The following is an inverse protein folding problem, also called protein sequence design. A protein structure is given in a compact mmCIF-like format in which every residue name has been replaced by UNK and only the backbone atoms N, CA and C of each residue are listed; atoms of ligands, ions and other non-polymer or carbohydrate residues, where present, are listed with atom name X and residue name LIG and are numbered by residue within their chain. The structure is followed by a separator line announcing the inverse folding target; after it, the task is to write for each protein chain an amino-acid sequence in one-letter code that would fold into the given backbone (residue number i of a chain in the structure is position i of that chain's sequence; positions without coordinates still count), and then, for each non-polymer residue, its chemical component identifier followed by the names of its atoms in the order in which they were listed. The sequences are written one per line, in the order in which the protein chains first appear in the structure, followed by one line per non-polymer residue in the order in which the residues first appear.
data_IF_780392686611
#
_entry.id   IF_780392686611
#
_cell.length_a   1.000
_cell.length_b   1.000
_cell.length_c   1.000
_cell.angle_alpha   90.00
_cell.angle_beta   90.00
_cell.angle_gamma   90.00
#
_symmetry.space_group_name_H-M   'P 1'
#
loop_
_entity.id
_entity.type
_entity.pdbx_description
1 polymer ?
#
# COMPACT_ATOMS: atom_id res chain seq x y z
N UNK A 1 32.54 2.98 10.04
CA UNK A 1 31.93 3.62 9.64
C UNK A 1 31.48 3.75 9.24
N UNK A 2 31.38 3.72 10.23
CA UNK A 2 29.98 3.48 9.62
C UNK A 2 28.84 4.21 10.09
N UNK A 3 28.33 4.07 9.54
CA UNK A 3 27.39 3.60 9.44
C UNK A 3 26.53 3.55 9.64
N UNK A 4 26.82 4.00 9.79
CA UNK A 4 26.04 3.77 9.97
C UNK A 4 25.04 3.49 10.10
N UNK A 5 24.90 2.43 10.45
CA UNK A 5 24.06 1.44 10.54
C UNK A 5 23.10 2.35 11.57
N UNK A 6 21.70 2.68 11.15
CA UNK A 6 20.64 3.12 11.43
C UNK A 6 20.34 1.73 12.46
N UNK A 7 19.69 2.30 13.50
CA UNK A 7 19.02 1.00 14.32
C UNK A 7 17.75 0.45 13.70
N UNK A 8 17.60 -0.95 13.77
CA UNK A 8 15.85 -1.49 13.17
C UNK A 8 16.64 -1.61 11.57
N UNK A 9 15.80 -1.87 10.93
CA UNK A 9 15.55 -2.32 9.29
C UNK A 9 16.03 -1.49 8.45
N UNK A 10 16.96 -2.66 7.53
CA UNK A 10 17.22 -2.00 6.41
C UNK A 10 16.53 -1.83 5.07
N UNK A 11 16.70 -1.18 4.05
CA UNK A 11 16.01 -0.36 3.01
C UNK A 11 15.30 -1.62 2.51
N UNK A 12 15.53 -3.11 2.48
CA UNK A 12 14.89 -4.14 1.86
C UNK A 12 14.36 -4.58 2.50
N UNK A 13 13.79 -4.55 3.77
CA UNK A 13 12.95 -4.82 5.01
C UNK A 13 11.68 -3.64 4.82
N UNK A 14 12.63 -2.82 5.31
CA UNK A 14 11.32 -1.33 4.54
C UNK A 14 10.10 -1.41 3.65
N UNK A 15 10.96 -1.80 2.05
CA UNK A 15 10.46 -2.17 1.01
C UNK A 15 9.53 -3.18 1.41
N UNK A 16 9.77 -4.45 2.13
CA UNK A 16 8.60 -5.31 2.31
C UNK A 16 7.62 -5.07 3.13
N UNK A 17 7.79 -4.29 4.18
CA UNK A 17 6.98 -3.55 5.07
C UNK A 17 5.78 -2.92 4.40
N UNK A 18 6.38 -1.90 2.99
CA UNK A 18 5.95 -0.91 3.03
C UNK A 18 4.77 -2.11 1.86
N UNK A 19 5.43 -2.89 0.67
CA UNK A 19 3.93 -3.76 0.03
C UNK A 19 3.52 -4.64 0.59
N UNK A 20 3.93 -5.05 1.88
CA UNK A 20 2.56 -5.86 2.68
C UNK A 20 1.76 -4.86 3.28
N UNK A 21 1.76 -4.01 3.63
CA UNK A 21 1.06 -2.82 4.27
C UNK A 21 0.13 -2.24 3.37
N UNK A 22 0.61 -2.13 1.94
CA UNK A 22 -0.33 -1.95 0.46
C UNK A 22 -0.95 -3.24 0.28
N UNK A 23 -0.65 -4.36 0.32
CA UNK A 23 -1.62 -5.31 0.14
C UNK A 23 -2.70 -5.46 1.38
N UNK A 24 -2.68 -5.00 2.50
CA UNK A 24 -3.18 -5.37 3.32
C UNK A 24 -4.45 -4.10 3.74
N UNK A 25 -3.85 -2.93 2.92
CA UNK A 25 -5.31 -1.82 2.56
C UNK A 25 -5.90 -2.38 1.61
N UNK A 26 -5.27 -2.98 0.45
CA UNK A 26 -6.35 -3.91 -0.45
C UNK A 26 -7.30 -4.58 0.05
N UNK A 27 -6.42 -5.66 0.94
CA UNK A 27 -7.01 -6.53 1.49
C UNK A 27 -7.91 -6.14 2.75
N UNK A 28 -8.05 -5.26 3.46
CA UNK A 28 -8.84 -4.68 4.59
C UNK A 28 -9.19 -3.42 4.69
N UNK A 29 -8.66 -2.74 3.87
CA UNK A 29 -9.29 -1.57 3.93
C UNK A 29 -8.67 -0.09 4.89
N UNK A 30 -8.06 -0.62 5.39
CA UNK A 30 -7.42 0.07 6.49
C UNK A 30 -6.52 -0.62 7.39
N UNK A 31 -5.64 0.22 7.66
CA UNK A 31 -3.90 -0.59 8.68
C UNK A 31 -3.78 0.45 9.93
N UNK A 32 -3.33 -0.15 10.73
CA UNK A 32 -2.71 0.91 11.82
C UNK A 32 -1.04 0.36 12.04
N UNK A 33 -0.32 1.82 11.88
CA UNK A 33 1.35 1.57 12.39
C UNK A 33 1.98 3.06 12.62
N UNK A 34 2.93 2.65 12.90
CA UNK A 34 3.83 4.07 12.48
C UNK A 34 3.74 4.78 11.84
N UNK A 35 3.99 6.28 12.24
CA UNK A 35 3.75 7.54 11.62
C UNK A 35 4.88 7.30 10.31
N UNK A 36 6.32 7.50 10.51
CA UNK A 36 7.40 7.13 9.58
C UNK A 36 6.72 6.16 8.36
N UNK A 37 6.25 4.92 8.76
CA UNK A 37 5.53 3.37 7.54
C UNK A 37 4.62 4.35 7.07
N UNK A 38 3.56 4.80 8.29
CA UNK A 38 2.33 5.34 7.48
C UNK A 38 2.41 6.36 6.29
N UNK A 39 2.97 7.66 6.19
CA UNK A 39 3.29 8.34 5.46
C UNK A 39 3.54 7.55 4.04
N UNK A 40 4.58 6.64 4.03
CA UNK A 40 5.45 5.88 3.09
C UNK A 40 4.16 4.81 2.59
N UNK A 41 3.70 4.16 3.00
CA UNK A 41 2.47 3.38 2.64
C UNK A 41 1.58 4.53 1.46
N UNK A 42 0.74 5.36 2.14
CA UNK A 42 0.12 6.02 1.38
C UNK A 42 0.86 6.47 0.40
N UNK A 43 2.08 7.03 0.52
CA UNK A 43 2.44 7.27 -1.01
C UNK A 43 2.87 6.68 -2.40
N UNK A 44 2.89 4.99 -1.58
CA UNK A 44 3.23 3.65 -2.46
C UNK A 44 1.65 3.49 -2.66
N UNK A 45 0.59 3.37 -2.46
CA UNK A 45 -0.34 2.89 -2.29
C UNK A 45 -1.13 4.06 -3.59
N UNK A 46 -1.04 5.22 -3.25
CA UNK A 46 -1.72 6.34 -4.47
C UNK A 46 -0.74 6.08 -5.80
N UNK A 47 0.43 5.21 -5.32
CA UNK A 47 0.91 4.96 -6.91
C UNK A 47 0.57 4.07 -7.56
N UNK A 48 -0.09 3.14 -6.56
CA UNK A 48 -0.03 1.72 -7.04
C UNK A 48 -1.99 2.09 -7.45
N UNK A 49 -2.52 2.87 -7.55
CA UNK A 49 -4.24 3.29 -7.47
C UNK A 49 -4.35 3.86 -8.68
N UNK A 50 -2.83 4.61 -8.89
CA UNK A 50 -2.99 5.53 -10.20
C UNK A 50 -2.11 4.32 -10.83
N UNK A 51 -1.66 3.42 -10.76
CA UNK A 51 -1.05 2.55 -11.90
C UNK A 51 -2.24 1.36 -12.30
N UNK A 52 -3.37 1.42 -11.50
CA UNK A 52 -4.48 0.36 -11.80
C UNK A 52 -5.54 1.39 -12.25
N UNK A 53 -5.55 2.35 -12.73
CA UNK A 53 -6.11 2.75 -12.97
C UNK A 53 -6.00 2.76 -14.96
N UNK A 54 -4.85 2.88 -15.12
CA UNK A 54 -4.62 2.01 -16.08
C UNK A 54 -4.72 0.56 -16.80
N UNK A 55 -5.52 0.19 -17.07
CA UNK A 55 -5.64 -1.71 -17.34
C UNK A 55 -5.13 -1.84 -18.40
N UNK A 56 -3.70 -2.83 -18.21
CA UNK A 56 -2.86 -3.10 -19.42
C UNK A 56 -1.76 -4.10 -19.16
N UNK A 57 -1.86 -5.37 -19.71
CA UNK A 57 -0.78 -6.49 -19.35
C UNK A 57 0.75 -5.54 -18.13
N UNK A 58 1.13 -4.76 -19.07
CA UNK A 58 2.02 -3.89 -18.50
C UNK A 58 1.58 -3.24 -16.63
N UNK A 59 0.70 -2.71 -16.60
CA UNK A 59 0.40 -2.39 -15.29
C UNK A 59 0.12 -3.64 -14.20
N UNK A 60 -0.60 -4.66 -14.83
CA UNK A 60 -1.09 -5.78 -13.94
C UNK A 60 0.82 -6.53 -13.54
N UNK A 61 1.13 -6.53 -14.36
CA UNK A 61 3.00 -7.06 -14.40
C UNK A 61 2.69 -6.67 -13.09
N UNK A 62 3.19 -5.31 -13.33
CA UNK A 62 4.12 -4.32 -12.14
C UNK A 62 3.00 -4.84 -10.80
N UNK A 63 1.85 -4.24 -10.91
CA UNK A 63 0.86 -4.99 -10.18
C UNK A 63 1.31 -6.09 -9.05
N UNK A 64 1.70 -7.07 -9.59
CA UNK A 64 1.93 -8.08 -8.98
C UNK A 64 2.95 -8.68 -8.54
N UNK A 65 4.30 -7.88 -9.08
CA UNK A 65 5.62 -7.29 -8.48
C UNK A 65 5.45 -6.54 -7.19
N UNK A 66 4.53 -5.35 -6.78
CA UNK A 66 4.26 -4.83 -5.65
C UNK A 66 3.48 -5.85 -4.71
N UNK A 67 2.11 -5.94 -5.07
CA UNK A 67 1.33 -6.83 -4.59
C UNK A 67 1.72 -8.58 -3.39
N UNK A 68 1.41 -8.36 -2.29
CA UNK A 68 2.08 -9.48 -1.59
C UNK A 68 0.55 -10.64 -1.39
N UNK A 69 0.58 -11.74 -0.85
CA UNK A 69 -0.94 -12.23 0.09
C UNK A 69 -0.89 -11.53 1.28
N UNK A 70 -2.15 -11.77 1.56
CA UNK A 70 -2.39 -11.72 2.94
C UNK A 70 -3.37 -13.12 3.26
N UNK A 71 -3.29 -12.70 4.89
CA UNK A 71 -4.38 -14.10 5.55
C UNK A 71 -5.46 -14.29 4.92
N UNK A 72 -5.84 -13.38 4.44
CA UNK A 72 -7.39 -13.41 3.62
C UNK A 72 -7.68 -13.25 2.21
N UNK A 73 -6.56 -13.26 1.53
CA UNK A 73 -6.51 -13.50 0.14
C UNK A 73 -5.24 -13.43 -0.34
N UNK A 74 -5.27 -14.35 -1.75
CA UNK A 74 -3.99 -14.68 -2.77
C UNK A 74 -3.72 -13.34 -2.81
N UNK A 75 -2.17 -13.39 -3.76
CA UNK A 75 -1.93 -12.25 -4.77
C UNK A 75 -3.01 -11.97 -5.74
N UNK A 76 -3.41 -13.00 -6.71
CA UNK A 76 -3.75 -12.83 -7.63
C UNK A 76 -5.52 -12.24 -6.89
N UNK A 77 -6.34 -12.52 -6.38
CA UNK A 77 -7.58 -11.75 -5.81
C UNK A 77 -7.09 -10.37 -5.27
N UNK A 78 -5.84 -10.01 -4.61
CA UNK A 78 -5.91 -8.92 -4.42
C UNK A 78 -5.46 -8.00 -5.41
N UNK A 79 -4.70 -8.56 -6.31
CA UNK A 79 -4.05 -7.99 -7.85
C UNK A 79 -6.15 -7.65 -8.61
N UNK A 80 -6.56 -8.30 -8.86
CA UNK A 80 -7.81 -8.39 -9.41
C UNK A 80 -9.09 -7.29 -8.76
N UNK A 81 -9.04 -7.39 -7.15
CA UNK A 81 -9.58 -6.37 -6.53
C UNK A 81 -9.37 -4.98 -6.74
N UNK A 82 -7.94 -4.80 -6.97
CA UNK A 82 -7.34 -3.64 -6.91
C UNK A 82 -7.81 -3.47 -8.34
N UNK A 83 -7.72 -3.69 -9.33
CA UNK A 83 -7.92 -3.88 -10.93
C UNK A 83 -9.64 -3.19 -11.70
N UNK A 84 -10.23 -4.44 -10.60
CA UNK A 84 -11.55 -3.92 -10.93
C UNK A 84 -12.49 -2.99 -9.68
N UNK A 85 -11.83 -3.54 -8.56
CA UNK A 85 -12.88 -2.69 -7.58
C UNK A 85 -12.26 -1.40 -7.24
N UNK A 86 -10.77 -1.35 -6.76
CA UNK A 86 -10.44 0.24 -6.29
C UNK A 86 -10.06 0.85 -7.57
N UNK A 87 -9.71 0.70 -8.37
CA UNK A 87 -9.21 1.47 -9.95
C UNK A 87 -10.48 1.74 -10.64
N UNK A 88 -11.41 1.16 -10.26
CA UNK A 88 -13.32 2.08 -10.98
C UNK A 88 -13.34 2.70 -9.41
N UNK A 89 -13.45 2.38 -8.41
CA UNK A 89 -14.07 3.61 -7.23
C UNK A 89 -13.63 4.98 -7.21
N UNK A 90 -12.15 5.03 -7.29
CA UNK A 90 -11.35 5.90 -7.60
C UNK A 90 -10.84 6.58 -9.18
N UNK A 91 -11.63 6.51 -10.32
CA UNK A 91 -11.96 6.62 -11.50
C UNK A 91 -11.34 7.68 -11.48
N UNK A 92 -12.55 8.84 -10.86
CA UNK A 92 -12.65 10.73 -10.86
C UNK A 92 -12.01 10.91 -10.16
N UNK A 93 -10.85 10.39 -9.31
CA UNK A 93 -10.30 11.02 -8.54
C UNK A 93 -9.23 11.15 -8.38
N UNK A 94 -8.39 12.24 -8.37
CA UNK A 94 -7.08 12.81 -8.81
C UNK A 94 -5.81 12.44 -7.86
N UNK A 95 -6.17 12.28 -6.53
CA UNK A 95 -5.37 11.75 -5.58
C UNK A 95 -5.98 11.65 -4.41
N UNK A 96 -5.21 11.47 -3.29
CA UNK A 96 -5.62 11.66 -2.39
C UNK A 96 -6.91 9.96 -1.78
N UNK A 97 -6.59 8.76 -1.96
CA UNK A 97 -7.32 7.84 -1.92
C UNK A 97 -7.36 7.19 -0.23
N UNK A 98 -6.55 8.01 0.33
CA UNK A 98 -6.25 7.34 1.20
C UNK A 98 -6.21 8.66 2.66
N UNK A 99 -7.03 8.68 3.92
CA UNK A 99 -6.79 9.59 4.73
C UNK A 99 -5.86 8.62 6.14
N UNK A 100 -5.26 9.53 6.90
CA UNK A 100 -4.45 9.55 7.70
C UNK A 100 -4.90 9.74 9.19
N UNK A 101 -5.18 9.23 10.10
CA UNK A 101 -5.73 9.44 11.46
C UNK A 101 -5.17 9.01 12.61
N UNK A 102 -5.10 10.07 13.46
CA UNK A 102 -4.20 9.49 14.66
C UNK A 102 -4.73 8.99 15.98
N UNK A 103 -5.02 8.12 16.28
CA UNK A 103 -5.68 6.78 16.59
C UNK A 103 -5.40 6.48 18.62
N UNK A 104 -3.67 6.51 18.14
CA UNK A 104 -3.51 6.82 20.13
C UNK A 104 -1.94 7.15 19.55
N UNK A 105 -1.73 7.24 21.03
CA UNK A 105 0.07 7.99 20.99
C UNK A 105 0.83 6.99 20.29
N UNK A 106 1.58 7.51 19.06
CA UNK A 106 2.44 6.87 18.36
C UNK A 106 1.93 5.39 17.41
N UNK A 107 0.70 5.76 17.20
CA UNK A 107 -0.20 4.74 16.19
C UNK A 107 -0.98 5.97 15.32
N UNK A 108 -1.37 5.20 14.32
CA UNK A 108 -1.85 6.03 13.24
C UNK A 108 -2.76 5.20 12.38
N UNK A 109 -4.01 5.43 12.45
CA UNK A 109 -4.54 4.90 11.39
C UNK A 109 -4.71 5.19 9.54
N UNK A 110 -4.24 4.31 8.38
CA UNK A 110 -4.15 4.96 7.06
C UNK A 110 -5.48 3.85 6.68
N UNK A 111 -6.63 4.76 6.23
CA UNK A 111 -7.70 4.26 5.83
C UNK A 111 -8.44 4.50 4.65
N UNK A 112 -8.86 3.70 3.59
CA UNK A 112 -9.27 3.74 2.42
C UNK A 112 -10.24 5.24 2.73
N UNK A 113 -10.56 5.96 1.44
CA UNK A 113 -11.72 7.13 1.61
C UNK A 113 -12.81 6.56 0.54
#
# INVERSE_FOLDING_TARGET
MSYIHKKGVDTASRRMTTRQQCSDLISYGQITTKLSYARTTQKYFEKLITLAKVDNLITKRKAYSIVLRTSKFTREELVKKLFEELAKKYRSRKGGYTRLLKTSKGSFLVQLV
#
